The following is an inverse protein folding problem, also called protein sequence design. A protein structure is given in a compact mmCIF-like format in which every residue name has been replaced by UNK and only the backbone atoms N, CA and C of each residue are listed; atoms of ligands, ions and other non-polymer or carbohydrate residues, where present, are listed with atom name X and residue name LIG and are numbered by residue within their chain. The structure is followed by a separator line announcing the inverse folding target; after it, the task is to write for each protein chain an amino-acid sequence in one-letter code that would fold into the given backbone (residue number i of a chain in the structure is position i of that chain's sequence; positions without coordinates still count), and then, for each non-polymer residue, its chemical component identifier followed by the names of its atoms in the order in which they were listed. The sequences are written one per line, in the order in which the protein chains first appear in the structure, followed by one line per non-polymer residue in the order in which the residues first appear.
data_IF_967796182998
#
_entry.id   IF_967796182998
#
_cell.length_a   1.000
_cell.length_b   1.000
_cell.length_c   1.000
_cell.angle_alpha   90.00
_cell.angle_beta   90.00
_cell.angle_gamma   90.00
#
_symmetry.space_group_name_H-M   'P 1'
#
loop_
_entity.id
_entity.type
_entity.pdbx_description
1 polymer ?
#
# COMPACT_ATOMS: atom_id res chain seq x y z
N UNK A 1 -9.33 31.74 -38.19
CA UNK A 1 -10.40 31.25 -36.92
C UNK A 1 -9.56 31.37 -35.88
N UNK A 2 -9.18 31.80 -35.20
CA UNK A 2 -10.51 32.30 -34.01
C UNK A 2 -10.55 31.50 -32.59
N UNK A 3 -9.71 32.18 -31.60
CA UNK A 3 -9.96 32.13 -30.31
C UNK A 3 -9.36 30.64 -29.83
N UNK A 4 -9.54 30.55 -28.06
CA UNK A 4 -8.85 31.71 -27.32
C UNK A 4 -8.72 30.38 -26.12
N UNK A 5 -7.38 30.48 -25.22
CA UNK A 5 -6.76 30.00 -23.78
C UNK A 5 -6.87 31.29 -23.17
N UNK A 6 -7.32 31.46 -21.78
CA UNK A 6 -7.51 33.00 -21.55
C UNK A 6 -6.82 32.00 -19.88
N UNK A 7 -6.02 33.21 -19.09
CA UNK A 7 -5.04 33.02 -18.13
C UNK A 7 -5.93 33.16 -16.92
N UNK A 8 -5.17 32.48 -15.71
CA UNK A 8 -4.86 32.50 -14.13
C UNK A 8 -5.57 33.81 -13.44
N UNK A 9 -6.00 33.26 -12.72
CA UNK A 9 -5.55 34.05 -11.42
C UNK A 9 -6.01 33.63 -10.16
N UNK A 10 -4.94 33.45 -9.10
CA UNK A 10 -4.83 33.62 -8.06
C UNK A 10 -6.03 33.93 -6.81
N UNK A 11 -6.15 33.48 -5.26
CA UNK A 11 -7.03 33.60 -4.08
C UNK A 11 -6.51 35.00 -3.68
N UNK A 12 -8.05 35.82 -2.97
CA UNK A 12 -7.73 36.69 -2.05
C UNK A 12 -7.89 36.22 -0.98
N UNK A 13 -6.85 36.84 -0.09
CA UNK A 13 -6.81 37.39 1.63
C UNK A 13 -7.47 38.39 2.02
N UNK A 14 -8.36 37.76 3.47
CA UNK A 14 -8.92 38.66 4.39
C UNK A 14 -8.84 39.13 5.77
N UNK A 15 -8.21 40.19 5.95
CA UNK A 15 -7.72 40.37 7.56
C UNK A 15 -8.34 40.67 8.84
N UNK A 16 -7.88 40.38 9.98
CA UNK A 16 -7.80 40.71 10.76
C UNK A 16 -9.00 41.79 11.80
N UNK A 17 -9.38 41.79 12.69
CA UNK A 17 -9.63 42.38 13.99
C UNK A 17 -10.80 42.27 14.90
N UNK A 18 -11.04 42.62 16.46
CA UNK A 18 -10.24 43.20 17.28
C UNK A 18 -10.88 42.68 18.85
N UNK A 19 -9.96 42.61 19.74
CA UNK A 19 -10.31 42.97 21.00
C UNK A 19 -10.89 42.49 22.17
N UNK A 20 -10.52 41.93 23.38
CA UNK A 20 -11.24 42.25 24.65
C UNK A 20 -11.11 40.50 25.60
N UNK A 21 -9.45 40.18 26.30
CA UNK A 21 -9.40 40.72 27.65
C UNK A 21 -10.82 40.24 28.71
N UNK A 22 -10.39 39.39 29.73
CA UNK A 22 -9.02 39.18 30.89
C UNK A 22 -9.31 38.02 31.63
N UNK A 23 -8.60 36.76 31.95
CA UNK A 23 -7.40 36.94 32.44
C UNK A 23 -7.51 37.07 34.19
N UNK A 24 -7.44 36.13 35.18
CA UNK A 24 -6.65 36.18 36.13
C UNK A 24 -7.70 34.58 37.09
N UNK A 25 -6.60 33.81 37.24
CA UNK A 25 -5.60 33.25 38.13
C UNK A 25 -6.39 32.35 39.33
N UNK A 26 -5.99 30.82 39.66
CA UNK A 26 -5.42 30.52 40.61
C UNK A 26 -6.40 30.39 41.91
N UNK A 27 -6.17 29.08 42.49
CA UNK A 27 -5.45 27.61 43.05
C UNK A 27 -4.87 28.14 44.61
N UNK A 28 -5.08 26.75 45.36
CA UNK A 28 -4.47 27.05 46.83
C UNK A 28 -5.68 26.90 47.72
N UNK A 29 -5.65 26.67 48.72
CA UNK A 29 -5.27 25.00 49.26
C UNK A 29 -5.35 25.08 50.88
N UNK A 30 -5.85 23.51 51.76
CA UNK A 30 -5.41 23.54 52.95
C UNK A 30 -6.34 23.80 53.67
N UNK A 31 -7.10 23.30 55.49
CA UNK A 31 -7.04 22.09 55.64
C UNK A 31 -7.80 22.06 57.16
N UNK A 32 -8.17 20.82 57.36
CA UNK A 32 -8.20 21.12 59.10
C UNK A 32 -9.10 21.57 59.75
N UNK A 33 -10.87 21.04 59.97
CA UNK A 33 -10.93 19.87 61.06
C UNK A 33 -10.33 20.75 62.21
N UNK A 34 -11.91 20.84 63.53
CA UNK A 34 -11.79 20.63 64.35
C UNK A 34 -12.68 20.97 65.70
N UNK A 35 -13.93 20.58 65.89
CA UNK A 35 -14.52 20.56 67.63
C UNK A 35 -15.88 21.12 68.02
N UNK A 36 -16.89 20.29 68.66
CA UNK A 36 -18.18 20.03 69.49
C UNK A 36 -19.42 21.47 69.16
N UNK A 37 -20.05 20.62 68.89
CA UNK A 37 -21.14 20.64 69.83
C UNK A 37 -21.44 21.43 71.02
N UNK A 38 -22.51 22.54 70.99
CA UNK A 38 -23.95 22.30 71.84
C UNK A 38 -25.13 23.08 71.19
N UNK A 39 -25.88 22.18 70.87
CA UNK A 39 -27.58 22.15 71.02
C UNK A 39 -28.18 24.04 71.06
N UNK A 40 -28.86 24.19 70.05
CA UNK A 40 -30.55 24.91 70.31
C UNK A 40 -31.61 24.25 69.42
N UNK A 41 -32.16 23.55 69.78
CA UNK A 41 -33.87 23.20 69.35
C UNK A 41 -34.50 24.52 68.44
N UNK A 42 -34.95 25.21 67.79
CA UNK A 42 -36.64 25.23 67.33
C UNK A 42 -36.49 25.40 65.61
N UNK A 43 -37.63 25.19 65.67
CA UNK A 43 -38.44 25.98 64.45
C UNK A 43 -37.86 25.27 62.93
N UNK A 44 -38.70 23.81 62.15
CA UNK A 44 -38.84 23.86 60.76
C UNK A 44 -39.27 24.63 59.95
N UNK A 45 -38.52 25.38 59.19
CA UNK A 45 -39.26 26.47 58.13
C UNK A 45 -39.59 25.00 56.92
N UNK A 46 -40.77 24.83 56.51
CA UNK A 46 -41.67 23.72 55.50
C UNK A 46 -41.43 24.28 54.41
N UNK A 47 -39.97 24.17 53.86
CA UNK A 47 -39.86 24.42 52.18
C UNK A 47 -40.41 22.98 51.65
N UNK A 48 -41.56 22.96 51.29
CA UNK A 48 -42.04 22.14 49.87
C UNK A 48 -41.44 22.31 48.97
N UNK A 49 -40.33 21.54 48.57
CA UNK A 49 -40.24 21.16 47.27
C UNK A 49 -41.31 20.50 46.38
N UNK A 50 -41.84 21.37 46.07
CA UNK A 50 -42.94 20.58 44.33
C UNK A 50 -42.41 20.15 43.68
N UNK A 51 -41.83 18.78 43.68
CA UNK A 51 -41.53 17.89 43.13
C UNK A 51 -42.61 17.52 41.99
N UNK A 52 -42.43 18.51 40.82
CA UNK A 52 -43.00 17.98 39.60
C UNK A 52 -43.06 16.91 39.21
N UNK A 53 -44.42 15.80 39.43
CA UNK A 53 -44.07 14.75 38.73
C UNK A 53 -44.02 14.66 37.28
N UNK A 54 -43.46 14.14 36.78
CA UNK A 54 -42.86 13.98 35.23
C UNK A 54 -44.06 12.96 35.12
N UNK A 55 -44.91 13.22 33.31
CA UNK A 55 -46.16 12.23 33.30
C UNK A 55 -45.59 10.82 33.61
N UNK A 56 -46.11 10.19 34.42
CA UNK A 56 -45.92 9.00 34.30
C UNK A 56 -45.67 7.93 32.93
N UNK A 57 -44.20 7.29 33.04
CA UNK A 57 -44.36 6.29 31.77
C UNK A 57 -45.37 5.40 31.75
N UNK A 58 -46.24 5.01 31.16
CA UNK A 58 -47.32 4.24 30.95
C UNK A 58 -46.72 2.54 31.53
N UNK A 59 -46.43 2.64 33.12
CA UNK A 59 -46.53 1.31 33.35
C UNK A 59 -47.59 0.69 33.47
N UNK A 60 -46.94 -0.91 32.16
CA UNK A 60 -48.02 -1.96 32.00
C UNK A 60 -48.12 -3.06 32.44
N UNK A 61 -49.10 -3.74 33.15
CA UNK A 61 -48.45 -4.99 33.15
C UNK A 61 -48.36 -6.31 31.92
N UNK A 62 -47.64 -6.83 32.52
CA UNK A 62 -47.48 -8.08 31.59
C UNK A 62 -48.20 -8.71 30.64
N UNK A 63 -48.06 -8.41 29.11
CA UNK A 63 -49.02 -8.81 28.28
C UNK A 63 -49.51 -10.61 28.53
N UNK A 64 -50.86 -10.71 28.16
CA UNK A 64 -51.21 -11.98 28.46
C UNK A 64 -50.20 -12.93 27.89
N UNK A 65 -50.33 -12.54 26.36
CA UNK A 65 -49.27 -13.89 25.57
C UNK A 65 -48.11 -13.40 26.26
N UNK A 66 -47.04 -12.40 26.26
CA UNK A 66 -46.09 -13.50 27.18
C UNK A 66 -46.16 -14.13 28.39
N UNK A 67 -47.16 -13.61 28.88
CA UNK A 67 -47.44 -15.35 30.17
C UNK A 67 -47.77 -16.13 29.59
N UNK A 68 -48.12 -16.30 29.17
CA UNK A 68 -48.50 -17.59 28.61
C UNK A 68 -47.17 -18.14 27.92
N UNK A 69 -46.51 -17.76 26.99
CA UNK A 69 -45.45 -17.96 26.62
C UNK A 69 -44.35 -18.55 27.87
N UNK A 70 -44.23 -17.43 28.97
CA UNK A 70 -43.44 -17.54 29.93
C UNK A 70 -44.03 -18.60 30.88
N UNK A 71 -44.94 -19.01 30.87
CA UNK A 71 -45.76 -19.91 31.85
C UNK A 71 -45.24 -21.37 30.87
N UNK A 72 -45.82 -21.73 29.56
CA UNK A 72 -45.14 -22.45 28.40
C UNK A 72 -43.51 -22.84 28.95
N UNK A 73 -42.67 -21.95 28.73
CA UNK A 73 -41.17 -22.28 29.07
C UNK A 73 -41.37 -22.33 30.30
N UNK A 74 -41.77 -22.21 31.49
CA UNK A 74 -41.46 -22.61 32.89
C UNK A 74 -41.53 -23.88 32.91
N UNK A 75 -43.22 -24.36 32.21
CA UNK A 75 -43.82 -25.95 32.66
C UNK A 75 -43.06 -26.63 31.52
N UNK A 76 -41.94 -26.33 30.43
CA UNK A 76 -41.29 -27.01 29.73
C UNK A 76 -40.02 -27.26 30.39
N UNK A 77 -39.22 -26.48 31.35
CA UNK A 77 -38.39 -26.88 32.52
C UNK A 77 -38.62 -27.50 33.35
N UNK A 78 -39.37 -27.86 33.68
CA UNK A 78 -40.08 -28.25 34.98
C UNK A 78 -40.69 -29.67 34.25
N UNK A 79 -40.83 -30.27 33.13
CA UNK A 79 -40.92 -31.46 32.59
C UNK A 79 -39.71 -31.99 31.92
N UNK A 80 -38.92 -30.78 31.97
CA UNK A 80 -37.05 -31.28 31.35
C UNK A 80 -36.54 -31.65 32.25
N UNK A 81 -36.66 -31.33 33.63
CA UNK A 81 -35.79 -31.51 35.05
C UNK A 81 -36.61 -32.56 35.72
N UNK A 82 -38.07 -32.76 35.78
CA UNK A 82 -38.72 -34.59 36.34
C UNK A 82 -38.31 -35.27 35.28
N UNK A 83 -37.98 -35.23 33.68
CA UNK A 83 -37.59 -36.51 32.87
C UNK A 83 -35.77 -36.72 33.36
N UNK A 84 -35.21 -35.82 33.44
CA UNK A 84 -33.79 -36.25 34.10
C UNK A 84 -33.58 -36.76 35.61
N UNK A 85 -34.43 -36.34 36.32
CA UNK A 85 -34.40 -36.91 37.69
C UNK A 85 -35.55 -38.12 38.14
N UNK A 86 -34.40 -39.29 38.55
CA UNK A 86 -34.92 -40.99 38.75
C UNK A 86 -35.14 -41.02 40.13
N UNK A 87 -35.52 -40.21 40.76
CA UNK A 87 -35.24 -40.49 42.36
C UNK A 87 -36.27 -39.04 43.05
N UNK A 88 -37.31 -39.46 43.77
CA UNK A 88 -38.36 -38.11 44.57
C UNK A 88 -39.08 -37.72 43.72
N UNK A 89 -39.40 -38.52 42.35
CA UNK A 89 -40.02 -37.81 41.52
C UNK A 89 -41.24 -36.59 42.03
N UNK A 90 -41.81 -37.12 43.09
CA UNK A 90 -43.43 -36.27 43.19
C UNK A 90 -42.79 -35.25 44.14
N UNK A 91 -42.19 -35.58 45.02
CA UNK A 91 -41.67 -34.25 45.89
C UNK A 91 -41.31 -33.63 44.88
N UNK A 92 -40.35 -33.27 44.11
CA UNK A 92 -39.38 -33.07 43.55
C UNK A 92 -40.63 -31.90 41.99
N UNK A 93 -41.62 -32.71 41.52
CA UNK A 93 -42.57 -32.06 41.26
C UNK A 93 -43.73 -31.43 42.40
N UNK A 94 -44.04 -31.42 43.29
CA UNK A 94 -45.00 -30.77 44.26
C UNK A 94 -43.89 -29.20 44.14
N UNK A 95 -42.65 -29.77 44.71
CA UNK A 95 -41.61 -27.56 44.98
C UNK A 95 -42.02 -27.32 43.73
N UNK A 96 -41.52 -27.69 42.57
CA UNK A 96 -41.39 -27.31 41.06
C UNK A 96 -43.00 -26.40 40.40
N UNK A 97 -43.75 -27.54 41.09
CA UNK A 97 -45.20 -26.49 40.52
C UNK A 97 -45.55 -25.23 41.88
N UNK A 98 -44.94 -25.27 43.15
CA UNK A 98 -44.89 -24.29 44.46
C UNK A 98 -44.46 -23.23 43.73
N UNK A 99 -43.49 -23.31 43.25
CA UNK A 99 -42.12 -22.75 42.63
C UNK A 99 -42.93 -21.76 41.28
N UNK A 100 -43.32 -22.65 40.26
CA UNK A 100 -44.14 -22.02 39.37
C UNK A 100 -45.52 -21.34 39.46
N UNK A 101 -46.44 -21.32 40.54
CA UNK A 101 -47.61 -20.78 41.03
C UNK A 101 -46.58 -19.27 41.72
N UNK A 102 -45.77 -19.52 42.89
CA UNK A 102 -44.70 -18.18 43.53
C UNK A 102 -44.48 -17.41 42.09
N UNK A 103 -44.03 -17.58 41.08
CA UNK A 103 -43.44 -16.96 40.05
C UNK A 103 -44.38 -16.74 38.94
N UNK A 104 -45.44 -17.37 38.67
CA UNK A 104 -45.97 -16.65 38.02
C UNK A 104 -46.80 -15.20 38.83
N UNK A 105 -47.61 -15.95 40.27
CA UNK A 105 -47.91 -14.74 40.69
C UNK A 105 -46.87 -12.91 40.63
N UNK A 106 -45.67 -12.89 41.09
CA UNK A 106 -44.91 -12.26 40.59
C UNK A 106 -44.96 -11.38 39.75
N UNK A 107 -45.06 -12.30 37.95
CA UNK A 107 -45.46 -11.89 36.96
C UNK A 107 -46.92 -10.99 36.94
N UNK A 108 -47.48 -11.50 37.91
CA UNK A 108 -48.77 -10.70 38.14
C UNK A 108 -48.82 -8.70 38.62
N UNK A 109 -47.58 -8.59 39.50
CA UNK A 109 -47.27 -7.71 40.31
C UNK A 109 -46.28 -6.50 39.85
N UNK A 110 -45.94 -7.17 38.81
CA UNK A 110 -44.61 -6.80 37.85
C UNK A 110 -44.87 -5.83 37.09
N UNK A 111 -44.89 -4.75 37.12
CA UNK A 111 -45.17 -3.57 36.07
C UNK A 111 -43.98 -3.41 35.69
N UNK A 112 -43.75 -3.28 34.32
CA UNK A 112 -42.93 -3.46 33.23
C UNK A 112 -42.81 -1.98 32.59
N UNK A 113 -41.88 -1.03 32.74
CA UNK A 113 -41.84 0.09 31.58
C UNK A 113 -41.99 0.15 29.51
N UNK A 114 -43.10 0.26 29.45
CA UNK A 114 -43.03 -0.31 27.92
C UNK A 114 -42.71 0.55 26.88
N UNK A 115 -41.65 -0.07 27.02
CA UNK A 115 -40.46 0.64 25.88
C UNK A 115 -40.98 0.28 24.68
N UNK A 116 -40.91 1.41 23.67
CA UNK A 116 -41.86 1.52 22.70
C UNK A 116 -41.62 0.67 21.34
N UNK A 117 -42.53 -0.38 20.71
CA UNK A 117 -42.32 -1.12 19.56
C UNK A 117 -41.39 -0.68 18.43
N UNK A 118 -41.38 0.47 18.85
CA UNK A 118 -41.22 1.66 17.04
C UNK A 118 -39.61 1.61 17.19
N UNK A 119 -38.97 0.91 18.46
CA UNK A 119 -37.37 1.00 18.25
C UNK A 119 -36.79 -1.03 17.75
N UNK A 120 -37.97 -1.40 18.11
CA UNK A 120 -37.84 -3.02 16.98
C UNK A 120 -37.84 -2.87 15.55
N UNK A 121 -38.27 -2.27 14.54
CA UNK A 121 -38.54 -1.45 13.90
C UNK A 121 -37.13 -1.45 13.65
N UNK A 122 -36.68 -0.25 13.77
CA UNK A 122 -35.53 0.06 13.65
C UNK A 122 -34.11 -0.55 14.08
N UNK A 123 -34.75 -1.53 14.52
CA UNK A 123 -33.17 -2.80 15.00
C UNK A 123 -33.75 -3.95 13.60
N UNK A 124 -34.86 -3.79 13.29
CA UNK A 124 -34.87 -4.77 11.98
C UNK A 124 -34.27 -4.54 10.40
N UNK A 125 -34.63 -3.18 10.57
CA UNK A 125 -34.00 -2.33 9.50
C UNK A 125 -32.40 -2.22 9.61
N UNK A 126 -32.00 -1.89 10.46
CA UNK A 126 -30.37 -2.02 10.46
C UNK A 126 -29.76 -3.50 10.39
N UNK A 127 -30.28 -4.59 10.84
CA UNK A 127 -29.82 -5.69 10.86
C UNK A 127 -30.48 -6.35 9.29
N UNK A 128 -31.15 -5.63 8.45
CA UNK A 128 -31.32 -6.09 7.14
C UNK A 128 -30.32 -5.50 6.46
N UNK A 129 -29.73 -4.03 6.84
CA UNK A 129 -28.50 -3.16 6.16
C UNK A 129 -27.35 -3.71 6.19
N UNK A 130 -27.00 -4.03 7.51
CA UNK A 130 -25.92 -4.78 8.28
C UNK A 130 -25.66 -6.24 6.94
N UNK A 131 -26.90 -6.73 6.96
CA UNK A 131 -26.94 -8.44 6.38
C UNK A 131 -26.42 -7.83 5.07
N UNK A 132 -26.94 -7.06 4.20
CA UNK A 132 -26.38 -6.85 3.04
C UNK A 132 -25.17 -5.88 3.14
N UNK A 133 -24.69 -5.52 3.39
CA UNK A 133 -23.33 -4.60 3.61
C UNK A 133 -21.97 -6.24 3.77
N UNK A 134 -22.83 -7.50 4.81
CA UNK A 134 -21.42 -8.76 5.05
C UNK A 134 -21.61 -9.14 3.70
N UNK A 135 -22.96 -9.10 2.99
CA UNK A 135 -22.76 -10.36 1.97
C UNK A 135 -21.99 -8.96 0.61
N UNK A 136 -22.00 -7.36 0.62
CA UNK A 136 -20.97 -7.37 -0.25
C UNK A 136 -19.81 -7.18 0.34
N UNK A 137 -19.11 -7.17 1.49
CA UNK A 137 -18.07 -7.48 1.82
C UNK A 137 -17.58 -8.86 1.47
N UNK A 138 -17.93 -9.99 1.69
CA UNK A 138 -17.90 -11.45 1.52
C UNK A 138 -17.59 -11.19 -0.21
N UNK A 139 -18.17 -10.59 -0.71
CA UNK A 139 -18.09 -10.57 -2.72
C UNK A 139 -17.01 -9.65 -2.79
N UNK A 140 -16.69 -8.65 -2.59
CA UNK A 140 -15.37 -7.95 -2.19
C UNK A 140 -13.99 -8.96 -2.06
N UNK A 141 -14.54 -9.94 -0.27
CA UNK A 141 -13.21 -10.08 -0.29
C UNK A 141 -13.08 -11.46 -1.30
N UNK A 142 -14.12 -12.23 -1.63
CA UNK A 142 -13.70 -13.25 -2.70
C UNK A 142 -13.18 -12.72 -3.90
N UNK A 143 -13.38 -11.56 -4.63
CA UNK A 143 -12.80 -10.91 -6.21
C UNK A 143 -11.57 -10.54 -5.45
N UNK A 144 -10.95 -9.79 -4.15
CA UNK A 144 -9.45 -9.74 -4.10
C UNK A 144 -8.88 -11.02 -3.91
N UNK A 145 -9.29 -12.06 -3.32
CA UNK A 145 -8.69 -13.39 -3.32
C UNK A 145 -8.09 -13.69 -4.55
N UNK A 146 -9.07 -13.63 -5.96
CA UNK A 146 -9.00 -14.18 -7.19
C UNK A 146 -7.94 -13.29 -7.89
N UNK A 147 -7.97 -12.05 -7.32
CA UNK A 147 -6.85 -11.39 -7.69
C UNK A 147 -5.28 -11.43 -7.66
N UNK A 148 -5.38 -11.63 -6.01
CA UNK A 148 -4.29 -12.60 -5.53
C UNK A 148 -3.62 -13.49 -5.85
N UNK A 149 -4.55 -14.40 -6.24
CA UNK A 149 -4.13 -15.59 -7.20
C UNK A 149 -4.01 -15.68 -8.35
N UNK A 150 -3.89 -14.71 -9.08
CA UNK A 150 -3.84 -13.95 -10.15
C UNK A 150 -2.48 -13.47 -10.21
N UNK A 151 -2.27 -12.81 -9.42
CA UNK A 151 -0.83 -12.25 -9.25
C UNK A 151 0.36 -13.28 -8.94
N UNK A 152 -0.33 -14.18 -7.99
CA UNK A 152 0.60 -15.10 -7.46
C UNK A 152 1.22 -15.92 -8.64
N UNK A 153 0.40 -16.61 -9.37
CA UNK A 153 0.30 -17.41 -10.70
C UNK A 153 1.26 -16.60 -11.85
N UNK A 154 1.12 -15.16 -11.94
CA UNK A 154 1.85 -14.79 -12.56
C UNK A 154 3.50 -14.15 -11.98
N UNK A 155 3.33 -13.98 -10.70
CA UNK A 155 4.79 -14.13 -10.25
C UNK A 155 5.61 -15.74 -10.35
N UNK A 156 4.94 -16.47 -10.17
CA UNK A 156 5.30 -17.74 -10.50
C UNK A 156 5.97 -18.52 -11.82
N UNK A 157 5.07 -17.97 -12.65
CA UNK A 157 6.10 -18.05 -14.21
C UNK A 157 6.72 -16.66 -14.28
N UNK A 158 6.95 -15.54 -13.42
CA UNK A 158 7.87 -14.82 -14.05
C UNK A 158 9.14 -15.79 -13.25
N UNK A 159 9.12 -16.23 -12.13
CA UNK A 159 10.33 -16.55 -11.60
C UNK A 159 10.52 -18.48 -12.48
N UNK A 160 10.20 -18.59 -12.86
CA UNK A 160 10.17 -19.37 -13.86
C UNK A 160 10.82 -19.19 -15.03
N UNK A 161 10.13 -18.14 -15.82
CA UNK A 161 11.12 -17.69 -16.41
C UNK A 161 12.65 -16.73 -16.40
N UNK A 162 12.77 -16.23 -15.49
CA UNK A 162 14.58 -15.83 -14.46
C UNK A 162 14.81 -17.12 -14.59
N UNK A 163 14.31 -18.16 -13.94
CA UNK A 163 15.20 -19.60 -13.61
C UNK A 163 15.81 -19.79 -15.33
N UNK A 164 14.81 -19.99 -16.36
CA UNK A 164 15.23 -20.28 -17.80
C UNK A 164 15.59 -19.62 -18.28
N UNK A 165 15.95 -17.72 -18.20
CA UNK A 165 17.01 -17.16 -18.56
C UNK A 165 18.42 -17.08 -18.20
N UNK A 166 18.27 -17.66 -16.93
CA UNK A 166 19.47 -17.70 -16.06
C UNK A 166 20.16 -19.07 -16.70
N UNK A 167 19.67 -20.16 -16.88
CA UNK A 167 20.24 -20.77 -17.61
C UNK A 167 20.31 -21.13 -18.92
N UNK A 168 19.92 -19.95 -19.71
CA UNK A 168 20.45 -19.53 -20.86
C UNK A 168 21.49 -18.94 -20.93
N UNK A 169 21.63 -18.21 -20.15
CA UNK A 169 22.66 -17.64 -19.99
C UNK A 169 24.26 -18.37 -19.34
N UNK A 170 23.38 -18.53 -19.03
CA UNK A 170 25.21 -19.77 -18.02
C UNK A 170 25.70 -20.77 -19.25
N UNK A 171 24.82 -21.10 -20.39
CA UNK A 171 25.16 -21.93 -21.95
C UNK A 171 25.38 -21.20 -22.43
N UNK A 172 25.05 -19.88 -22.78
CA UNK A 172 25.49 -19.08 -23.60
C UNK A 172 27.31 -18.87 -23.76
N UNK A 173 27.54 -18.49 -22.04
CA UNK A 173 28.54 -18.16 -21.27
C UNK A 173 29.66 -19.48 -21.30
N UNK A 174 29.18 -20.40 -21.83
CA UNK A 174 30.07 -21.31 -22.01
C UNK A 174 30.34 -22.05 -23.09
N UNK A 175 29.23 -21.84 -23.85
CA UNK A 175 29.78 -21.79 -25.33
C UNK A 175 30.34 -20.51 -26.20
N UNK A 176 30.33 -19.59 -24.98
CA UNK A 176 31.41 -18.47 -25.79
C UNK A 176 32.88 -18.36 -25.14
N UNK A 177 32.79 -19.04 -24.02
CA UNK A 177 34.14 -19.61 -23.37
C UNK A 177 34.90 -20.70 -24.49
N UNK A 178 34.49 -22.09 -24.91
CA UNK A 178 34.50 -22.65 -25.84
C UNK A 178 34.66 -22.16 -27.30
N UNK A 179 34.19 -21.24 -27.75
CA UNK A 179 34.27 -20.80 -28.90
C UNK A 179 35.76 -19.93 -28.56
N UNK A 180 35.88 -19.02 -28.02
CA UNK A 180 37.26 -18.32 -27.78
C UNK A 180 38.26 -18.91 -27.37
N UNK A 181 38.08 -20.63 -26.43
CA UNK A 181 39.01 -21.32 -26.19
C UNK A 181 39.72 -21.85 -27.56
N UNK A 182 39.05 -22.00 -28.84
CA UNK A 182 39.20 -22.73 -29.96
C UNK A 182 39.36 -21.21 -31.15
N UNK A 183 39.18 -20.46 -30.72
CA UNK A 183 39.64 -19.07 -31.42
C UNK A 183 41.22 -18.78 -31.31
N UNK A 184 41.37 -18.52 -29.91
CA UNK A 184 42.30 -18.89 -29.26
C UNK A 184 43.34 -19.69 -29.54
N UNK A 185 43.21 -21.14 -29.26
CA UNK A 185 43.80 -22.33 -30.57
C UNK A 185 44.31 -22.04 -31.95
N UNK A 186 42.83 -21.40 -32.80
CA UNK A 186 43.62 -20.99 -34.18
C UNK A 186 44.39 -19.32 -34.23
N UNK A 187 44.07 -19.09 -33.36
CA UNK A 187 45.12 -17.34 -33.21
C UNK A 187 45.87 -17.88 -31.87
N UNK A 188 46.73 -19.36 -31.87
CA UNK A 188 47.97 -19.44 -31.33
C UNK A 188 49.00 -18.99 -32.64
N UNK A 189 48.92 -17.91 -31.96
CA UNK A 189 50.05 -16.65 -32.57
C UNK A 189 50.96 -17.69 -30.76
N UNK A 190 52.12 -18.28 -31.53
CA UNK A 190 53.57 -18.08 -30.64
C UNK A 190 53.85 -16.73 -30.50
N UNK A 191 54.09 -16.25 -29.35
CA UNK A 191 53.80 -14.65 -28.50
C UNK A 191 55.11 -14.24 -29.70
N UNK A 192 55.36 -13.93 -31.18
CA UNK A 192 56.33 -14.00 -31.55
C UNK A 192 56.18 -13.35 -33.29
N UNK A 193 54.86 -13.15 -33.63
CA UNK A 193 54.52 -12.64 -34.54
C UNK A 193 53.25 -11.72 -34.51
N UNK A 194 54.04 -10.26 -34.12
CA UNK A 194 53.38 -9.36 -34.56
C UNK A 194 53.00 -9.02 -35.99
N UNK A 195 51.87 -8.45 -36.79
CA UNK A 195 51.27 -8.37 -38.39
C UNK A 195 52.91 -8.34 -38.63
N UNK A 196 53.26 -9.28 -39.98
CA UNK A 196 53.93 -10.00 -40.31
C UNK A 196 54.38 -8.76 -41.46
N UNK A 197 54.64 -7.52 -40.43
CA UNK A 197 55.31 -6.70 -41.91
C UNK A 197 56.75 -6.64 -42.00
N UNK A 198 57.14 -6.57 -42.90
CA UNK A 198 58.63 -6.52 -43.09
C UNK A 198 58.98 -5.33 -42.49
N UNK A 199 59.57 -5.52 -41.26
CA UNK A 199 60.54 -4.66 -41.11
C UNK A 199 61.38 -3.87 -41.82
N UNK A 200 60.97 -2.77 -41.56
CA UNK A 200 61.08 -1.50 -42.74
C UNK A 200 62.70 -1.51 -42.55
N UNK A 201 63.29 -2.23 -43.32
CA UNK A 201 64.70 -2.44 -43.18
C UNK A 201 65.35 -1.07 -42.92
N UNK A 202 66.23 -0.86 -41.91
CA UNK A 202 67.47 0.19 -41.56
C UNK A 202 68.02 0.38 -42.56
N UNK A 203 68.20 0.10 -43.49
CA UNK A 203 68.70 0.10 -45.13
C UNK A 203 67.99 1.14 -45.95
N UNK A 204 66.87 1.30 -45.19
CA UNK A 204 65.66 2.23 -45.96
C UNK A 204 65.82 3.39 -45.29
N UNK A 205 65.79 3.46 -44.32
CA UNK A 205 66.26 4.68 -43.44
C UNK A 205 67.72 5.58 -43.60
N UNK A 206 68.70 4.42 -44.19
CA UNK A 206 70.39 4.73 -44.58
C UNK A 206 70.07 5.48 -46.21
N UNK A 207 69.42 4.77 -46.43
CA UNK A 207 69.18 5.33 -48.07
C UNK A 207 69.18 6.79 -48.13
N UNK A 208 70.28 8.08 -48.92
CA UNK A 208 70.22 9.21 -48.83
C UNK A 208 68.75 9.34 -49.36
N UNK A 209 68.17 10.16 -48.54
CA UNK A 209 66.60 10.73 -49.45
C UNK A 209 67.27 11.26 -50.57
N UNK A 210 66.45 11.40 -51.89
CA UNK A 210 66.52 11.50 -53.00
C UNK A 210 66.63 13.19 -52.83
N UNK A 211 66.02 13.88 -52.32
CA UNK A 211 66.02 15.55 -52.21
C UNK A 211 67.63 15.75 -51.45
N UNK A 212 68.51 15.10 -50.92
CA UNK A 212 69.87 15.19 -50.25
C UNK A 212 70.82 14.75 -51.44
N UNK A 213 70.49 13.87 -52.46
CA UNK A 213 71.38 13.67 -53.78
C UNK A 213 71.08 14.79 -54.83
N UNK A 214 69.62 15.31 -54.85
CA UNK A 214 69.49 16.06 -56.13
C UNK A 214 70.17 17.30 -55.46
N UNK A 215 70.26 17.61 -54.54
CA UNK A 215 71.10 19.08 -53.76
C UNK A 215 72.57 18.71 -54.41
N UNK A 216 73.10 17.74 -54.43
CA UNK A 216 74.58 17.62 -54.68
C UNK A 216 75.15 17.69 -56.72
N UNK A 217 73.60 17.55 -57.44
CA UNK A 217 73.68 18.16 -59.38
C UNK A 217 74.30 19.14 -58.73
N UNK A 218 75.50 19.49 -60.48
CA UNK A 218 75.75 20.43 -60.10
C UNK A 218 74.90 21.75 -61.29
N UNK A 219 73.89 21.42 -61.46
CA UNK A 219 72.97 22.04 -62.96
C UNK A 219 71.66 22.14 -61.60
N UNK A 220 71.30 22.16 -60.52
CA UNK A 220 70.06 22.20 -59.91
C UNK A 220 68.73 23.68 -60.14
N UNK A 221 69.52 24.64 -60.72
CA UNK A 221 68.07 25.56 -61.18
C UNK A 221 67.60 24.98 -62.13
N UNK A 222 68.36 24.31 -63.06
CA UNK A 222 67.40 23.42 -64.38
C UNK A 222 66.59 22.43 -64.06
N UNK A 223 67.18 21.54 -63.26
CA UNK A 223 66.44 20.12 -62.63
C UNK A 223 65.41 20.66 -62.09
N UNK A 224 65.14 21.52 -60.91
CA UNK A 224 64.43 21.73 -60.27
C UNK A 224 62.93 22.66 -61.24
N UNK A 225 63.23 23.22 -62.12
CA UNK A 225 62.56 23.77 -63.54
C UNK A 225 61.58 22.45 -64.33
N UNK A 226 62.48 21.49 -64.46
CA UNK A 226 62.09 20.58 -65.20
C UNK A 226 61.28 19.70 -64.20
N UNK A 227 61.75 19.29 -63.35
CA UNK A 227 60.75 18.82 -61.99
C UNK A 227 59.62 19.41 -62.19
N UNK A 228 59.49 20.52 -61.61
CA UNK A 228 58.40 21.27 -60.96
C UNK A 228 57.38 21.64 -62.50
N UNK A 229 58.19 21.38 -63.64
CA UNK A 229 57.35 21.72 -65.04
C UNK A 229 56.57 19.65 -65.32
N UNK A 230 57.29 18.72 -64.68
CA UNK A 230 56.74 17.81 -64.91
C UNK A 230 55.62 17.05 -63.45
N UNK A 231 55.91 18.10 -62.41
CA UNK A 231 54.76 17.85 -61.43
C UNK A 231 53.37 18.83 -61.82
N UNK A 232 53.80 19.96 -62.33
CA UNK A 232 52.32 20.53 -63.05
C UNK A 232 51.71 19.97 -63.72
N UNK A 233 52.25 19.01 -64.88
CA UNK A 233 52.09 18.56 -66.12
C UNK A 233 50.26 18.01 -65.65
N UNK A 234 49.21 17.33 -66.32
CA UNK A 234 47.96 17.13 -66.56
C UNK A 234 48.23 15.53 -66.43
N UNK A 235 49.07 14.84 -66.63
CA UNK A 235 49.48 13.33 -66.52
C UNK A 235 49.55 13.06 -64.72
N UNK A 236 50.68 14.00 -64.42
CA UNK A 236 50.93 14.06 -62.78
C UNK A 236 49.69 14.42 -62.12
N UNK A 237 48.96 15.44 -62.40
CA UNK A 237 47.90 15.68 -61.54
C UNK A 237 46.89 14.46 -61.75
N UNK A 238 46.48 13.97 -62.71
CA UNK A 238 45.93 12.82 -62.49
C UNK A 238 45.81 11.70 -61.75
N UNK A 239 46.96 11.38 -61.89
CA UNK A 239 47.96 10.61 -61.40
C UNK A 239 47.58 10.61 -59.80
N UNK A 240 47.77 12.23 -58.94
CA UNK A 240 47.33 12.66 -57.98
C UNK A 240 46.25 12.75 -57.26
N UNK A 241 45.37 12.63 -58.40
CA UNK A 241 43.90 13.02 -57.87
C UNK A 241 43.59 11.07 -57.71
N UNK A 242 43.86 10.32 -58.87
CA UNK A 242 43.93 9.10 -58.82
C UNK A 242 44.25 8.43 -57.15
N UNK A 243 44.77 8.65 -56.67
CA UNK A 243 45.94 8.67 -55.57
C UNK A 243 45.09 8.79 -54.26
N UNK A 244 44.09 9.87 -54.42
CA UNK A 244 43.60 10.29 -53.44
C UNK A 244 42.17 9.56 -53.29
N UNK A 245 41.68 9.64 -54.66
CA UNK A 245 40.64 8.93 -54.75
C UNK A 245 40.74 7.60 -54.21
N UNK A 246 41.88 6.52 -54.11
CA UNK A 246 41.67 5.66 -53.54
C UNK A 246 42.08 5.18 -52.09
N UNK A 247 41.99 6.54 -51.26
CA UNK A 247 42.88 6.86 -49.93
C UNK A 247 41.51 7.07 -49.18
N UNK A 248 40.67 8.16 -49.82
CA UNK A 248 39.11 8.53 -49.43
C UNK A 248 38.06 7.28 -49.61
N UNK A 249 38.53 5.81 -50.11
CA UNK A 249 37.76 4.61 -49.78
C UNK A 249 38.49 3.44 -48.70
#
# INVERSE_FOLDING_TARGET
MVRKYKSQLEPPRIKKGSKGRQQKRKQEREDAEAVENKKKRAKCPTEVLEVNPNPQEKQQLLPTSSREHLEATIHWLITSVLYKTTQNHNEIRKHLNLLKKRLLNSFETIQVPVRKLNSWGKVHTILAEEKKKTVAIEDDSEELQKELDKVLQATELNDNNIKTFQNKVQKLKGDLAAEEAASNKLFQRDGKYDLFLPDIFEDCTKAPILQNELLKVRNQPNLLHDLNTIQQSDEMKTLSMFLEQVYEM
#
